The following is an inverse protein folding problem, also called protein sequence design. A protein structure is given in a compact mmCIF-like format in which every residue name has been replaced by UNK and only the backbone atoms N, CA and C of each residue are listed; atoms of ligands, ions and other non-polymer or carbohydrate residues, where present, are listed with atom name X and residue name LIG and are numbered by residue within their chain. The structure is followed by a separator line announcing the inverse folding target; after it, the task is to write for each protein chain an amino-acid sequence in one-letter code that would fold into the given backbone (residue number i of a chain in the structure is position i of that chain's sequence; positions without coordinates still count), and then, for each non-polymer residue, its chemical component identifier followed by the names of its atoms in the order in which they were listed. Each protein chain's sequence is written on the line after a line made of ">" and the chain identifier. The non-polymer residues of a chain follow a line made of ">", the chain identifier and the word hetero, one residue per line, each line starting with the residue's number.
data_IF_973286719926
#
_entry.id   IF_973286719926
#
_cell.length_a   1.000
_cell.length_b   1.000
_cell.length_c   1.000
_cell.angle_alpha   90.00
_cell.angle_beta   90.00
_cell.angle_gamma   90.00
#
_symmetry.space_group_name_H-M   'P 1'
#
loop_
_entity.id
_entity.type
_entity.pdbx_description
1 polymer ?
#
# COMPACT_ATOMS: atom_id res chain seq x y z
N UNK A 1 -18.63 -8.86 29.44
CA UNK A 1 -17.72 -8.89 28.25
C UNK A 1 -17.25 -8.08 27.28
N UNK A 2 -16.97 -7.09 27.82
CA UNK A 2 -16.89 -5.72 26.74
C UNK A 2 -15.82 -5.96 25.16
N UNK A 3 -15.82 -6.42 24.39
CA UNK A 3 -15.50 -6.58 22.46
C UNK A 3 -15.10 -4.79 22.46
N UNK A 4 -13.91 -4.51 22.62
CA UNK A 4 -13.58 -3.31 22.08
C UNK A 4 -13.07 -3.46 20.70
N UNK A 5 -13.68 -2.78 19.91
CA UNK A 5 -13.57 -2.44 18.35
C UNK A 5 -12.56 -2.42 18.30
N UNK A 6 -11.04 -2.56 18.19
CA UNK A 6 -10.03 -2.31 17.47
C UNK A 6 -10.00 -1.84 16.18
N UNK A 7 -10.77 -0.61 15.70
CA UNK A 7 -10.71 0.14 14.44
C UNK A 7 -8.86 -0.63 14.08
N UNK A 8 -8.86 -1.80 13.12
CA UNK A 8 -7.49 -1.83 12.09
C UNK A 8 -7.05 -0.91 11.77
N UNK A 9 -6.09 -0.92 11.73
CA UNK A 9 -5.00 0.15 11.17
C UNK A 9 -5.40 -0.49 9.37
N UNK A 10 -5.80 -1.32 8.79
CA UNK A 10 -5.91 -1.79 7.54
C UNK A 10 -7.09 -0.89 6.90
N UNK A 11 -7.91 0.12 7.44
CA UNK A 11 -8.95 0.76 6.35
C UNK A 11 -7.84 1.97 5.72
N UNK A 12 -6.95 2.67 6.30
CA UNK A 12 -6.17 3.63 6.06
C UNK A 12 -5.43 3.39 5.20
N UNK A 13 -5.13 2.39 4.84
CA UNK A 13 -4.38 2.26 3.62
C UNK A 13 -5.04 1.72 2.21
N UNK A 14 -6.08 1.78 2.52
CA UNK A 14 -7.23 1.18 1.14
C UNK A 14 -7.91 2.27 0.91
N UNK A 15 -7.93 3.68 1.65
CA UNK A 15 -8.25 5.26 1.03
C UNK A 15 -7.20 5.80 -0.09
N UNK A 16 -5.91 5.18 0.20
CA UNK A 16 -4.98 5.99 -0.65
C UNK A 16 -4.85 5.26 -2.22
N UNK A 17 -5.78 4.22 -2.62
CA UNK A 17 -5.49 3.39 -3.91
C UNK A 17 -6.67 4.10 -4.77
N UNK A 18 -7.63 4.43 -3.49
CA UNK A 18 -9.22 4.06 -4.15
C UNK A 18 -9.28 5.95 -5.24
N UNK A 19 -8.15 6.57 -5.16
CA UNK A 19 -8.19 8.20 -5.76
C UNK A 19 -8.46 8.13 -7.58
N UNK A 20 -8.13 6.75 -7.93
CA UNK A 20 -7.24 7.02 -9.10
C UNK A 20 -8.39 6.10 -10.46
N UNK A 21 -9.58 6.22 -9.83
CA UNK A 21 -10.75 5.78 -10.94
C UNK A 21 -11.60 6.77 -11.19
N UNK A 22 -11.44 7.50 -12.20
CA UNK A 22 -12.26 8.51 -13.05
C UNK A 22 -12.43 7.60 -13.83
N UNK A 23 -14.11 7.39 -14.22
CA UNK A 23 -14.71 6.64 -14.87
C UNK A 23 -15.47 7.82 -15.67
N UNK A 24 -15.25 8.32 -16.96
CA UNK A 24 -16.31 9.12 -18.20
C UNK A 24 -17.27 8.94 -17.86
N UNK A 25 -18.00 9.28 -18.58
CA UNK A 25 -19.27 9.15 -19.25
C UNK A 25 -18.87 8.89 -20.67
N UNK A 26 -19.01 8.19 -21.78
CA UNK A 26 -18.92 7.94 -23.17
C UNK A 26 -19.69 9.35 -24.39
N UNK A 27 -19.19 9.48 -24.44
CA UNK A 27 -19.94 10.72 -25.75
C UNK A 27 -19.22 10.18 -27.42
N UNK A 28 -20.05 9.65 -27.70
CA UNK A 28 -20.22 9.46 -29.28
C UNK A 28 -19.58 10.94 -30.30
N UNK A 29 -18.02 10.77 -30.71
CA UNK A 29 -17.59 11.43 -31.75
C UNK A 29 -17.44 10.84 -32.71
N UNK A 30 -17.45 11.38 -34.36
CA UNK A 30 -17.19 11.00 -35.15
C UNK A 30 -15.65 10.51 -35.81
N UNK A 31 -15.85 9.50 -36.58
CA UNK A 31 -14.33 9.04 -36.57
C UNK A 31 -13.22 10.08 -37.42
N UNK A 32 -12.64 10.71 -37.21
CA UNK A 32 -11.32 10.97 -37.80
C UNK A 32 -9.86 9.61 -38.28
N UNK A 33 -9.46 9.74 -39.09
CA UNK A 33 -8.41 8.69 -39.53
C UNK A 33 -7.69 8.31 -38.05
N UNK A 34 -6.77 7.31 -37.95
CA UNK A 34 -6.22 6.93 -36.83
C UNK A 34 -4.83 7.81 -36.91
N UNK A 35 -4.67 8.26 -35.79
CA UNK A 35 -3.22 8.63 -35.57
C UNK A 35 -1.91 7.51 -34.87
N UNK A 36 -1.03 8.24 -35.67
CA UNK A 36 0.00 6.99 -35.64
C UNK A 36 0.42 6.30 -34.37
N UNK A 37 0.81 5.07 -34.11
CA UNK A 37 0.56 3.91 -33.21
C UNK A 37 2.02 4.46 -32.41
N UNK A 38 1.80 5.25 -31.31
CA UNK A 38 3.14 5.72 -30.53
C UNK A 38 3.54 4.45 -29.78
N UNK A 39 4.35 3.81 -30.31
CA UNK A 39 5.34 2.95 -29.96
C UNK A 39 5.27 3.33 -28.07
N UNK A 40 4.88 2.17 -27.28
CA UNK A 40 4.73 2.25 -25.90
C UNK A 40 5.97 2.14 -25.18
N UNK A 41 6.82 3.01 -24.78
CA UNK A 41 8.79 2.50 -25.13
C UNK A 41 8.54 2.14 -23.55
N UNK A 42 9.68 0.71 -23.46
CA UNK A 42 9.74 0.14 -22.34
C UNK A 42 10.18 0.80 -20.73
N UNK A 43 10.32 2.37 -21.29
CA UNK A 43 10.78 3.42 -20.01
C UNK A 43 10.01 3.10 -19.15
N UNK A 44 8.57 2.88 -18.77
CA UNK A 44 7.87 2.91 -17.54
C UNK A 44 8.09 1.78 -16.30
N UNK A 45 8.94 0.26 -17.12
CA UNK A 45 9.40 -0.24 -15.42
C UNK A 45 10.44 -0.09 -15.35
N UNK A 46 11.25 0.66 -15.72
CA UNK A 46 12.69 1.11 -14.83
C UNK A 46 12.58 2.52 -13.86
N UNK A 47 11.59 3.41 -14.34
CA UNK A 47 11.64 4.38 -13.07
C UNK A 47 10.54 3.88 -11.86
N UNK A 48 9.83 2.63 -12.14
CA UNK A 48 9.04 2.32 -10.92
C UNK A 48 10.29 1.69 -9.54
N UNK A 49 11.28 0.98 -10.50
CA UNK A 49 12.16 -0.02 -9.64
C UNK A 49 12.93 1.25 -8.85
N UNK A 50 13.43 2.36 -9.29
CA UNK A 50 14.13 3.40 -9.28
C UNK A 50 13.05 4.01 -8.11
N UNK A 51 12.38 4.53 -8.61
CA UNK A 51 11.79 5.15 -7.04
C UNK A 51 11.39 4.04 -6.14
N UNK A 52 10.87 2.86 -5.63
CA UNK A 52 10.90 2.19 -4.74
C UNK A 52 12.04 1.83 -3.65
N UNK A 53 13.72 1.88 -4.24
CA UNK A 53 14.95 2.34 -3.77
C UNK A 53 14.67 3.46 -2.85
N UNK A 54 14.23 4.59 -3.46
CA UNK A 54 14.58 5.94 -3.13
C UNK A 54 13.29 6.07 -2.15
N UNK A 55 12.06 5.55 -2.20
CA UNK A 55 11.62 5.29 -1.42
C UNK A 55 11.64 4.94 0.11
N UNK A 56 12.42 3.50 0.12
CA UNK A 56 13.04 3.19 1.16
C UNK A 56 13.85 3.82 2.07
N UNK A 57 14.92 4.37 0.76
CA UNK A 57 15.83 5.47 1.58
C UNK A 57 15.31 6.23 2.37
N UNK A 58 14.27 7.30 1.69
CA UNK A 58 13.77 8.10 2.26
C UNK A 58 13.08 7.65 3.82
N UNK A 59 12.32 6.80 3.45
CA UNK A 59 11.41 6.20 4.46
C UNK A 59 12.36 5.74 5.80
N UNK A 60 13.68 5.49 5.42
CA UNK A 60 14.54 5.01 6.76
C UNK A 60 15.08 5.96 7.33
N UNK A 61 15.80 6.79 6.76
CA UNK A 61 16.37 8.22 6.98
C UNK A 61 14.72 9.23 8.02
N UNK A 62 13.60 9.04 7.50
CA UNK A 62 12.62 9.63 8.28
C UNK A 62 12.47 8.93 9.57
N UNK A 63 12.30 7.39 9.33
CA UNK A 63 12.21 6.72 10.71
C UNK A 63 13.30 6.85 11.44
N UNK A 64 14.85 6.77 11.36
CA UNK A 64 15.86 6.94 12.48
C UNK A 64 15.22 8.10 12.49
N UNK A 65 15.37 9.13 11.92
CA UNK A 65 15.24 10.58 12.99
C UNK A 65 14.38 11.05 13.56
N UNK A 66 13.28 10.65 13.53
CA UNK A 66 11.41 10.70 14.57
C UNK A 66 11.93 8.79 15.20
N UNK A 67 12.25 8.67 15.56
CA UNK A 67 11.87 7.09 16.09
C UNK A 67 13.22 6.82 17.07
N UNK A 68 14.22 8.10 16.69
CA UNK A 68 15.83 7.91 17.25
C UNK A 68 16.44 6.39 17.47
N UNK A 69 16.26 5.89 15.99
CA UNK A 69 16.91 4.43 15.89
C UNK A 69 18.81 4.72 15.84
N UNK A 70 19.85 4.00 16.12
CA UNK A 70 20.87 3.92 16.13
C UNK A 70 21.20 3.55 15.15
N UNK A 71 22.65 3.34 14.42
CA UNK A 71 22.66 2.82 13.50
C UNK A 71 23.16 1.21 13.26
N UNK A 72 23.20 0.99 14.64
CA UNK A 72 23.18 -0.66 14.89
C UNK A 72 22.47 -1.07 15.05
N UNK A 73 20.68 -0.57 15.37
CA UNK A 73 19.61 -1.13 15.24
C UNK A 73 19.21 -0.44 13.98
N UNK A 74 18.94 -0.02 13.16
CA UNK A 74 18.77 0.46 11.63
C UNK A 74 19.64 -0.82 10.84
N UNK A 75 20.34 -1.53 11.10
CA UNK A 75 20.90 -2.61 10.13
C UNK A 75 20.45 -3.76 10.66
N UNK A 76 19.51 -3.92 11.68
CA UNK A 76 18.99 -5.32 12.11
C UNK A 76 17.34 -4.90 11.61
N UNK A 77 16.93 -3.99 12.26
CA UNK A 77 15.57 -3.17 12.12
C UNK A 77 15.10 -3.35 11.05
N UNK A 78 15.53 -2.43 9.71
CA UNK A 78 15.02 -2.11 8.11
C UNK A 78 15.21 -3.13 7.23
N UNK A 79 15.90 -3.99 7.51
CA UNK A 79 15.61 -5.52 6.58
C UNK A 79 14.40 -6.29 7.23
N UNK A 80 14.06 -6.54 7.82
CA UNK A 80 12.67 -6.58 8.74
C UNK A 80 12.08 -6.34 8.83
N UNK A 81 11.75 -4.92 8.84
CA UNK A 81 10.79 -3.84 8.80
C UNK A 81 10.29 -3.61 7.21
N UNK A 82 10.96 -4.04 5.98
CA UNK A 82 11.07 -3.88 4.68
C UNK A 82 10.55 -5.48 4.17
N UNK A 83 11.07 -6.46 4.88
CA UNK A 83 10.26 -8.12 4.49
C UNK A 83 9.12 -7.60 4.87
N UNK A 84 8.57 -7.07 6.14
CA UNK A 84 7.33 -7.20 6.72
C UNK A 84 5.96 -6.95 6.11
N UNK A 85 6.50 -5.07 5.13
CA UNK A 85 6.20 -4.48 4.32
C UNK A 85 6.09 -5.03 3.03
N UNK A 86 6.80 -6.18 2.41
CA UNK A 86 6.97 -6.59 1.24
C UNK A 86 5.49 -7.50 1.21
N UNK A 87 5.57 -8.53 2.18
CA UNK A 87 4.79 -9.89 2.51
C UNK A 87 3.40 -8.84 2.91
N UNK A 88 2.88 -7.83 3.07
CA UNK A 88 1.50 -7.01 3.32
C UNK A 88 1.00 -6.78 2.10
N UNK A 89 2.29 -6.03 1.07
CA UNK A 89 1.96 -5.66 -0.30
C UNK A 89 1.45 -6.79 -0.63
N UNK A 90 2.28 -7.81 -0.99
CA UNK A 90 1.63 -8.89 -1.52
C UNK A 90 0.24 -9.45 -1.01
N UNK A 91 0.31 -9.53 0.06
CA UNK A 91 -1.62 -9.90 0.76
C UNK A 91 -2.24 -8.57 -0.16
N UNK A 92 -2.06 -7.39 0.83
CA UNK A 92 -3.26 -6.42 -0.27
C UNK A 92 -3.22 -6.43 -1.76
N UNK A 93 -2.31 -6.64 -2.34
CA UNK A 93 -2.18 -7.03 -3.92
C UNK A 93 -3.13 -8.39 -4.41
N UNK A 94 -3.16 -9.48 -3.58
CA UNK A 94 -4.10 -10.52 -4.09
C UNK A 94 -5.72 -10.32 -3.05
N UNK A 95 -5.61 -9.18 -2.16
CA UNK A 95 -6.95 -8.79 -1.75
C UNK A 95 -7.72 -8.19 -2.92
N UNK A 96 -7.04 -7.41 -3.55
CA UNK A 96 -7.42 -6.34 -4.80
C UNK A 96 -7.76 -6.83 -5.90
N UNK A 97 -6.85 -7.37 -6.40
CA UNK A 97 -7.09 -9.00 -7.38
C UNK A 97 -8.51 -9.55 -7.29
N UNK A 98 -8.52 -9.76 -6.17
CA UNK A 98 -9.90 -10.70 -5.99
C UNK A 98 -11.33 -10.35 -6.14
N UNK A 99 -11.05 -8.69 -5.02
CA UNK A 99 -12.45 -7.86 -5.35
C UNK A 99 -12.58 -7.39 -6.70
N UNK A 100 -11.13 -7.18 -7.86
CA UNK A 100 -11.37 -6.99 -9.03
C UNK A 100 -11.46 -7.65 -10.18
N UNK A 101 -11.97 -8.94 -9.88
CA UNK A 101 -12.05 -9.84 -10.52
C UNK A 101 -13.41 -10.08 -10.19
N UNK A 102 -14.24 -10.58 -9.25
CA UNK A 102 -15.15 -10.65 -8.58
C UNK A 102 -16.38 -9.56 -9.53
N UNK A 103 -15.39 -8.40 -9.09
CA UNK A 103 -16.44 -7.04 -9.65
C UNK A 103 -16.30 -6.73 -11.55
N UNK A 104 -15.61 -7.41 -12.11
CA UNK A 104 -15.76 -7.92 -13.39
C UNK A 104 -16.56 -9.06 -13.91
N UNK A 105 -17.01 -9.88 -13.48
CA UNK A 105 -17.85 -10.82 -13.93
C UNK A 105 -19.62 -10.78 -13.80
N UNK A 106 -20.07 -10.37 -14.85
CA UNK A 106 -21.32 -10.20 -15.15
C UNK A 106 -21.86 -11.68 -14.71
N UNK A 107 -23.41 -10.92 -14.01
CA UNK A 107 -23.82 -12.58 -13.15
C UNK A 107 -23.12 -13.16 -12.06
N UNK A 108 -22.20 -12.81 -11.41
CA UNK A 108 -22.05 -13.79 -10.38
C UNK A 108 -22.71 -13.19 -9.49
N UNK A 109 -23.23 -14.81 -8.95
CA UNK A 109 -24.33 -15.51 -8.01
C UNK A 109 -23.91 -14.78 -6.71
N UNK A 110 -24.72 -14.69 -5.58
CA UNK A 110 -24.41 -14.49 -4.22
C UNK A 110 -23.80 -16.00 -3.55
N UNK A 111 -23.87 -16.65 -3.30
CA UNK A 111 -23.28 -17.80 -3.10
C UNK A 111 -21.60 -17.49 -4.07
N UNK A 112 -20.98 -16.93 -5.08
CA UNK A 112 -19.65 -16.82 -5.23
C UNK A 112 -19.18 -15.29 -4.67
N UNK A 113 -20.35 -14.30 -4.39
CA UNK A 113 -19.95 -13.75 -3.48
C UNK A 113 -19.34 -13.71 -1.93
N UNK A 114 -20.26 -14.66 -1.54
CA UNK A 114 -19.77 -15.45 -0.09
C UNK A 114 -18.65 -15.88 -0.11
N UNK A 115 -18.51 -16.31 -1.19
CA UNK A 115 -17.09 -17.52 -1.61
C UNK A 115 -15.90 -16.53 -1.48
N UNK A 116 -16.20 -15.20 -2.50
CA UNK A 116 -14.89 -13.52 -2.65
C UNK A 116 -14.79 -13.31 -0.91
N UNK A 117 -16.33 -13.14 -0.20
CA UNK A 117 -16.04 -12.36 0.95
C UNK A 117 -15.10 -13.33 2.28
N UNK A 118 -15.38 -14.80 2.42
CA UNK A 118 -14.24 -15.51 2.93
C UNK A 118 -13.39 -15.56 2.42
N UNK A 119 -12.66 -15.19 1.10
CA UNK A 119 -11.23 -15.18 0.85
C UNK A 119 -10.87 -14.06 1.28
N UNK A 120 -11.57 -12.87 1.34
CA UNK A 120 -11.00 -11.84 1.28
C UNK A 120 -10.94 -11.65 3.10
N UNK A 121 -11.41 -12.00 4.16
CA UNK A 121 -11.43 -12.45 5.43
C UNK A 121 -10.02 -13.46 5.65
N UNK A 122 -9.89 -14.51 5.09
CA UNK A 122 -8.59 -15.11 4.89
C UNK A 122 -7.25 -14.34 4.98
N UNK A 123 -7.02 -13.42 4.07
CA UNK A 123 -6.21 -12.81 3.79
C UNK A 123 -5.86 -11.74 4.53
N UNK A 124 -7.06 -11.10 5.37
CA UNK A 124 -7.24 -10.08 6.28
C UNK A 124 -6.44 -11.12 7.63
N UNK A 125 -6.88 -12.21 7.82
CA UNK A 125 -6.56 -12.50 9.12
C UNK A 125 -4.62 -13.23 8.85
N UNK A 126 -4.53 -13.48 7.56
CA UNK A 126 -2.58 -13.63 7.27
C UNK A 126 -2.13 -12.18 6.99
N UNK A 127 -2.61 -11.18 6.95
CA UNK A 127 -2.33 -10.31 7.29
C UNK A 127 -1.64 -9.62 8.18
N UNK A 128 -2.76 -9.38 9.83
CA UNK A 128 -2.65 -9.25 11.10
C UNK A 128 -1.86 -10.50 11.45
N UNK A 129 -1.20 -11.43 11.16
CA UNK A 129 -0.47 -12.67 11.51
C UNK A 129 1.06 -12.37 11.37
N UNK A 130 0.98 -11.43 9.88
CA UNK A 130 2.43 -11.31 9.48
C UNK A 130 2.78 -10.10 10.16
N UNK A 131 1.95 -8.87 10.65
CA UNK A 131 2.11 -8.12 11.35
C UNK A 131 2.49 -8.48 12.93
N UNK A 132 1.57 -9.44 13.22
CA UNK A 132 1.91 -9.99 14.81
C UNK A 132 3.16 -10.59 15.00
N UNK A 133 3.90 -11.10 13.69
CA UNK A 133 4.89 -11.77 13.84
C UNK A 133 6.04 -11.19 13.66
N UNK A 134 6.26 -9.90 12.97
CA UNK A 134 6.89 -9.11 12.79
C UNK A 134 7.00 -7.84 13.47
N UNK A 135 6.00 -7.73 13.85
CA UNK A 135 5.88 -6.57 15.68
C UNK A 135 6.67 -6.84 16.83
N UNK A 136 6.61 -8.33 16.98
CA UNK A 136 7.30 -9.08 18.15
C UNK A 136 8.52 -9.19 17.90
N UNK A 137 8.88 -9.18 16.78
CA UNK A 137 10.63 -9.51 16.39
C UNK A 137 11.58 -7.79 16.26
N UNK A 138 10.81 -6.84 15.95
CA UNK A 138 10.96 -5.36 15.66
C UNK A 138 10.97 -4.69 16.78
N UNK A 139 10.61 -5.17 17.92
CA UNK A 139 9.94 -4.83 18.96
C UNK A 139 11.16 -5.29 19.88
N UNK A 140 11.69 -6.85 20.17
CA UNK A 140 12.83 -7.28 20.88
C UNK A 140 14.43 -6.19 19.97
N UNK A 141 14.08 -5.54 18.67
CA UNK A 141 15.54 -4.84 18.74
C UNK A 141 15.70 -3.32 18.72
N UNK A 142 14.43 -3.20 19.12
CA UNK A 142 14.77 -1.38 19.91
C UNK A 142 13.55 -0.97 20.13
N UNK A 143 12.91 -1.92 21.01
CA UNK A 143 12.09 -1.67 22.40
C UNK A 143 10.85 -1.13 21.83
N UNK A 144 9.84 -1.36 22.65
CA UNK A 144 8.37 -0.80 22.60
C UNK A 144 8.10 0.45 22.02
N UNK A 145 9.01 1.33 23.16
CA UNK A 145 8.64 3.08 22.87
C UNK A 145 9.27 3.68 21.59
N UNK A 146 10.37 2.98 21.26
CA UNK A 146 10.60 3.33 19.85
C UNK A 146 10.04 3.12 18.93
N UNK A 147 9.24 1.14 18.59
CA UNK A 147 8.43 0.74 18.06
C UNK A 147 7.24 1.66 17.68
N UNK A 148 7.00 2.28 18.45
CA UNK A 148 5.65 3.38 18.63
C UNK A 148 5.61 4.62 18.04
N UNK A 149 7.18 5.13 18.29
CA UNK A 149 7.49 5.87 17.50
C UNK A 149 7.67 5.68 15.66
N UNK A 150 8.17 4.49 15.28
CA UNK A 150 8.38 3.91 14.11
C UNK A 150 6.52 3.70 13.40
N UNK A 151 6.13 3.15 14.01
CA UNK A 151 4.34 3.06 13.76
C UNK A 151 3.80 4.74 13.57
N UNK A 152 4.05 5.64 14.28
CA UNK A 152 3.82 7.49 13.84
C UNK A 152 4.37 7.83 12.57
N UNK A 153 5.81 7.24 13.02
CA UNK A 153 6.66 8.25 11.63
C UNK A 153 5.86 7.38 10.12
N UNK A 154 6.10 5.99 10.17
CA UNK A 154 5.72 5.25 9.12
C UNK A 154 4.25 5.73 8.49
N UNK A 155 3.45 5.84 9.11
CA UNK A 155 2.27 6.89 8.77
C UNK A 155 1.91 8.33 8.44
N UNK A 156 3.48 9.27 9.30
CA UNK A 156 3.11 10.63 8.42
C UNK A 156 3.80 10.57 7.09
N UNK A 157 5.28 10.01 7.39
CA UNK A 157 5.64 9.78 6.04
C UNK A 157 4.50 9.88 4.71
N UNK A 158 3.85 8.70 5.06
CA UNK A 158 3.02 8.21 4.25
C UNK A 158 2.01 9.51 3.36
N UNK A 159 1.10 10.10 4.51
CA UNK A 159 0.47 11.50 4.54
C UNK A 159 1.66 12.69 3.49
N UNK A 160 2.85 12.88 4.38
CA UNK A 160 3.63 13.44 3.28
C UNK A 160 4.07 13.45 2.32
N UNK A 161 4.02 12.15 2.06
CA UNK A 161 4.37 11.63 0.47
C UNK A 161 3.47 11.96 -0.61
N UNK A 162 2.15 11.48 -0.48
CA UNK A 162 0.69 11.59 -0.61
C UNK A 162 0.01 13.59 -0.99
N UNK A 163 0.82 13.76 0.22
CA UNK A 163 0.67 15.58 -0.41
C UNK A 163 1.30 16.22 -1.10
N UNK A 164 2.22 15.86 -1.21
CA UNK A 164 3.99 15.80 -2.48
C UNK A 164 3.02 15.05 -3.40
N UNK A 165 2.48 14.38 -3.33
CA UNK A 165 1.79 13.90 -5.21
C UNK A 165 0.83 14.53 -5.59
N UNK A 166 -0.20 14.82 -4.68
CA UNK A 166 -1.28 16.01 -4.65
C UNK A 166 -0.73 17.38 -5.49
N UNK A 167 -0.23 17.93 -4.26
CA UNK A 167 0.29 19.12 -4.61
C UNK A 167 0.99 19.66 -5.91
N UNK A 168 1.79 18.40 -6.57
CA UNK A 168 2.41 18.30 -8.21
C UNK A 168 1.99 18.34 -8.92
N UNK A 169 0.55 18.00 -8.48
CA UNK A 169 -0.63 17.99 -9.92
C UNK A 169 -1.42 19.40 -10.68
N UNK A 170 -1.75 20.23 -9.02
CA UNK A 170 -2.00 21.27 -9.49
C UNK A 170 -0.80 22.40 -10.13
N UNK A 171 0.13 22.51 -10.29
CA UNK A 171 1.29 22.84 -10.57
C UNK A 171 1.72 23.07 -12.47
N UNK A 172 0.44 21.98 -12.60
CA UNK A 172 0.84 21.81 -14.14
C UNK A 172 -0.49 21.74 -15.13
N UNK A 173 -1.23 22.49 -14.62
CA UNK A 173 -2.76 23.66 -15.40
C UNK A 173 -2.41 25.23 -15.46
#
# INVERSE_FOLDING_TARGET
>A
MKRTHFFSLSTFFLLLFLALGSVQPLSAQPQGPPPPRCERGEGSRRGQAVDLKKFQTELSAYITKKAGITNEEAERFFPLFFQMKAEQRSLMHKKEKAIRVAAKRPGITESECQKVIRQLNAIDEKFQKVEGTYSKRLIKIIGAKKYLKVLQADRSFGRDVFRRMTSGQHRRK
#
